data_IF_478144438356
#
_entry.id   IF_478144438356
#
_cell.length_a   1.000
_cell.length_b   1.000
_cell.length_c   1.000
_cell.angle_alpha   90.00
_cell.angle_beta   90.00
_cell.angle_gamma   90.00
#
_symmetry.space_group_name_H-M   'P 1'
#
loop_
_entity.id
_entity.type
_entity.pdbx_description
1 polymer ?
#
# COMPACT_ATOMS: atom_id res chain seq x y z
N UNK A 1 -4.77 -25.88 52.17
CA UNK A 1 -3.12 -26.90 51.40
C UNK A 1 -3.79 -27.24 50.08
N UNK A 2 -3.12 -25.91 48.86
CA UNK A 2 -3.11 -26.45 48.05
C UNK A 2 -4.53 -26.42 47.00
N UNK A 3 -4.30 -25.53 46.03
CA UNK A 3 -5.48 -25.00 44.33
C UNK A 3 -5.51 -26.72 43.46
N UNK A 4 -6.70 -26.13 42.44
CA UNK A 4 -6.43 -26.63 41.19
C UNK A 4 -7.46 -25.57 40.12
N UNK A 5 -6.60 -24.93 39.36
CA UNK A 5 -6.83 -24.36 37.95
C UNK A 5 -7.94 -24.64 37.27
N UNK A 6 -8.92 -24.25 36.61
CA UNK A 6 -9.54 -24.03 35.01
C UNK A 6 -9.69 -22.66 34.61
N UNK A 7 -9.08 -22.50 33.44
CA UNK A 7 -8.81 -20.92 32.66
C UNK A 7 -10.15 -20.90 31.68
N UNK A 8 -10.02 -19.45 32.09
CA UNK A 8 -10.64 -18.47 30.83
C UNK A 8 -11.18 -18.85 29.64
N UNK A 9 -12.61 -18.21 29.70
CA UNK A 9 -13.51 -17.47 28.65
C UNK A 9 -13.84 -16.03 28.80
N UNK A 10 -13.25 -16.02 27.46
CA UNK A 10 -13.56 -14.64 26.96
C UNK A 10 -14.94 -13.51 27.51
N UNK A 11 -14.66 -12.31 27.84
CA UNK A 11 -15.75 -11.15 28.08
C UNK A 11 -16.53 -10.36 27.28
N UNK A 12 -17.71 -10.81 27.06
CA UNK A 12 -18.93 -10.44 26.69
C UNK A 12 -19.14 -9.10 27.01
N UNK A 13 -19.41 -7.59 26.10
CA UNK A 13 -20.05 -6.68 26.97
C UNK A 13 -20.97 -6.19 25.70
N UNK A 14 -22.30 -6.34 26.60
CA UNK A 14 -23.83 -6.21 26.53
C UNK A 14 -23.82 -5.13 26.83
N UNK A 15 -24.24 -3.58 25.69
CA UNK A 15 -24.45 -2.29 26.41
C UNK A 15 -25.76 -2.17 26.44
N UNK A 16 -26.55 -1.60 27.29
CA UNK A 16 -28.04 -1.00 27.68
C UNK A 16 -27.73 0.34 27.56
N UNK A 17 -28.75 1.36 26.81
CA UNK A 17 -28.59 2.79 27.01
C UNK A 17 -30.47 3.10 27.48
N UNK A 18 -29.75 4.02 28.37
CA UNK A 18 -30.52 4.21 29.29
C UNK A 18 -31.05 6.11 28.91
N UNK A 19 -32.06 6.87 28.54
CA UNK A 19 -31.86 8.36 28.26
C UNK A 19 -32.50 9.01 29.16
N UNK A 20 -31.79 9.96 29.76
CA UNK A 20 -32.33 10.77 30.49
C UNK A 20 -31.85 12.06 29.84
N UNK A 21 -32.95 13.10 29.69
CA UNK A 21 -32.65 14.55 29.14
C UNK A 21 -31.95 15.55 30.31
N UNK A 22 -30.63 16.27 29.69
CA UNK A 22 -29.94 17.16 30.88
C UNK A 22 -30.02 18.17 30.06
N UNK A 23 -30.29 19.46 30.48
CA UNK A 23 -30.37 20.70 29.78
C UNK A 23 -28.83 21.56 30.11
N UNK A 24 -28.30 22.04 28.84
CA UNK A 24 -26.79 22.26 28.91
C UNK A 24 -27.00 23.78 28.98
N UNK A 25 -26.02 24.68 29.78
CA UNK A 25 -25.94 25.43 29.94
C UNK A 25 -25.13 26.73 29.20
N UNK A 26 -25.75 28.10 28.77
CA UNK A 26 -25.41 28.62 27.99
C UNK A 26 -23.83 29.60 27.89
N UNK A 27 -22.90 29.11 27.14
CA UNK A 27 -21.46 29.28 26.82
C UNK A 27 -21.24 30.51 26.63
N UNK A 28 -20.68 31.73 27.52
CA UNK A 28 -20.45 32.92 27.11
C UNK A 28 -18.87 32.93 26.31
N UNK A 29 -18.91 33.39 25.96
CA UNK A 29 -17.55 33.68 24.81
C UNK A 29 -16.49 34.71 25.59
N UNK A 30 -15.62 34.15 25.33
CA UNK A 30 -14.25 34.96 25.91
C UNK A 30 -13.68 35.08 24.00
N UNK A 31 -13.50 36.33 23.62
CA UNK A 31 -12.85 36.66 22.57
C UNK A 31 -11.14 35.71 22.23
N UNK A 32 -11.67 34.96 21.00
CA UNK A 32 -10.50 34.55 20.72
C UNK A 32 -9.76 35.72 20.03
N UNK A 33 -7.83 35.55 20.26
CA UNK A 33 -7.24 36.53 19.75
C UNK A 33 -6.93 35.67 18.20
N UNK A 34 -7.80 36.74 17.28
CA UNK A 34 -7.32 36.13 15.76
C UNK A 34 -5.71 35.75 15.42
N UNK A 35 -5.18 34.91 14.87
CA UNK A 35 -4.04 35.08 14.27
C UNK A 35 -4.30 35.49 12.58
N UNK A 36 -3.86 36.01 11.83
CA UNK A 36 -4.16 36.58 10.74
C UNK A 36 -3.78 35.40 9.75
N UNK A 37 -5.04 35.13 9.83
CA UNK A 37 -4.79 34.13 8.17
C UNK A 37 -4.63 35.05 6.93
N UNK A 38 -3.64 34.66 6.20
CA UNK A 38 -3.58 35.12 5.05
C UNK A 38 -4.42 34.49 3.81
N UNK A 39 -5.54 34.88 3.49
CA UNK A 39 -6.42 34.22 2.83
C UNK A 39 -5.08 33.68 1.34
N UNK A 40 -4.73 32.70 1.26
CA UNK A 40 -4.25 31.89 -0.26
C UNK A 40 -5.54 31.46 -0.81
N UNK A 41 -5.78 32.02 -1.86
CA UNK A 41 -6.99 31.70 -3.03
C UNK A 41 -6.44 30.08 -2.96
N UNK A 42 -7.58 29.57 -2.96
CA UNK A 42 -7.70 28.05 -3.39
C UNK A 42 -7.52 27.86 -5.19
N UNK A 43 -6.59 27.98 -5.48
CA UNK A 43 -6.33 27.35 -7.16
C UNK A 43 -6.51 26.00 -6.70
N UNK A 44 -7.57 25.52 -7.32
CA UNK A 44 -8.22 24.24 -7.18
C UNK A 44 -7.92 23.39 -8.45
N UNK A 45 -6.39 22.95 -7.86
CA UNK A 45 -5.49 21.23 -8.35
C UNK A 45 -5.92 20.26 -7.40
N UNK A 46 -7.08 19.36 -7.63
CA UNK A 46 -6.72 18.33 -6.31
C UNK A 46 -5.55 17.61 -7.18
N UNK A 47 -4.41 18.04 -6.38
CA UNK A 47 -3.31 16.95 -6.66
C UNK A 47 -3.31 15.37 -7.04
N UNK A 48 -3.00 14.70 -7.91
CA UNK A 48 -3.68 13.05 -8.17
C UNK A 48 -2.25 12.71 -7.21
N UNK A 49 -1.37 13.57 -6.59
CA UNK A 49 -0.37 13.06 -5.50
C UNK A 49 -1.15 12.41 -4.11
N UNK A 50 -0.92 11.00 -4.01
CA UNK A 50 -0.97 10.69 -2.90
C UNK A 50 -0.16 10.58 -1.84
N UNK A 51 -0.68 9.97 -0.50
CA UNK A 51 0.09 10.35 0.42
C UNK A 51 1.73 9.32 0.32
N UNK A 52 1.28 7.42 0.03
CA UNK A 52 2.15 7.11 -0.61
C UNK A 52 2.11 6.50 -1.79
N UNK A 53 3.09 5.98 -2.56
CA UNK A 53 3.84 5.34 -3.51
C UNK A 53 4.67 3.85 -3.28
N UNK A 54 4.63 2.77 -2.80
CA UNK A 54 4.68 1.61 -2.31
C UNK A 54 5.77 1.19 -4.49
N UNK A 55 7.00 1.19 -4.62
CA UNK A 55 7.54 0.71 -5.59
C UNK A 55 8.12 -0.44 -5.74
N UNK A 56 7.17 -1.68 -6.18
CA UNK A 56 8.01 -3.24 -5.72
C UNK A 56 8.39 -3.68 -7.07
N UNK A 57 9.75 -3.45 -7.21
CA UNK A 57 10.25 -5.03 -8.06
C UNK A 57 10.58 -6.14 -8.18
N UNK A 58 10.18 -6.58 -8.70
CA UNK A 58 10.12 -8.42 -8.63
C UNK A 58 10.29 -8.43 -9.88
N UNK A 59 11.60 -9.29 -9.15
CA UNK A 59 12.30 -10.59 -10.64
C UNK A 59 11.84 -11.64 -9.88
N UNK A 60 11.46 -12.11 -10.95
CA UNK A 60 10.68 -13.39 -11.18
C UNK A 60 11.02 -14.60 -12.08
N UNK A 61 11.88 -14.04 -12.92
CA UNK A 61 12.52 -15.18 -13.56
C UNK A 61 13.34 -16.30 -13.36
N UNK A 62 12.75 -17.02 -11.99
CA UNK A 62 13.63 -17.96 -11.52
C UNK A 62 12.71 -19.12 -10.82
N UNK A 63 12.54 -19.47 -9.51
CA UNK A 63 12.36 -20.57 -8.67
C UNK A 63 11.22 -19.91 -8.21
N UNK A 64 11.00 -18.55 -7.62
CA UNK A 64 9.85 -18.05 -7.21
C UNK A 64 8.92 -17.40 -7.59
N UNK A 65 8.70 -17.66 -9.06
CA UNK A 65 8.10 -17.07 -10.25
C UNK A 65 6.55 -17.37 -9.45
N UNK A 66 6.10 -18.66 -8.85
CA UNK A 66 4.89 -18.99 -8.23
C UNK A 66 4.36 -18.07 -6.98
N UNK A 67 5.86 -17.78 -6.17
CA UNK A 67 5.83 -16.89 -4.64
C UNK A 67 5.42 -15.14 -5.36
N UNK A 68 6.13 -14.81 -6.25
CA UNK A 68 6.04 -13.59 -6.83
C UNK A 68 4.18 -13.34 -7.15
N UNK A 69 3.60 -14.31 -8.13
CA UNK A 69 2.39 -14.29 -8.44
C UNK A 69 1.51 -14.25 -7.14
N UNK A 70 1.41 -15.26 -5.88
CA UNK A 70 0.77 -15.18 -4.99
C UNK A 70 1.02 -13.77 -3.89
N UNK A 71 2.49 -13.48 -4.08
CA UNK A 71 2.63 -11.99 -3.53
C UNK A 71 1.44 -11.20 -4.03
N UNK A 72 1.36 -10.76 -5.73
CA UNK A 72 0.56 -9.86 -5.75
C UNK A 72 -0.54 -10.10 -5.22
N UNK A 73 -1.08 -11.62 -5.43
CA UNK A 73 -2.80 -11.50 -4.49
C UNK A 73 -2.68 -11.30 -3.46
N UNK A 74 -2.25 -11.74 -2.39
CA UNK A 74 -1.74 -10.87 -1.18
C UNK A 74 -1.92 -9.64 -0.67
N UNK A 75 -0.88 -8.92 -2.18
CA UNK A 75 -1.04 -7.14 -2.29
C UNK A 75 -2.81 -6.93 -2.58
N UNK A 76 -3.43 -7.62 -3.53
CA UNK A 76 -4.73 -6.88 -3.75
C UNK A 76 -5.87 -7.26 -2.27
N UNK A 77 -5.67 -7.58 -1.18
CA UNK A 77 -6.45 -7.43 -0.04
C UNK A 77 -6.21 -5.91 0.15
N UNK A 78 -5.11 -5.74 0.38
CA UNK A 78 -4.62 -4.19 0.77
C UNK A 78 -5.35 -3.32 -0.38
N UNK A 79 -4.76 -3.55 -1.52
CA UNK A 79 -4.81 -2.31 -2.57
C UNK A 79 -4.62 -1.05 -3.00
N UNK A 80 -4.17 -0.94 -3.80
CA UNK A 80 -4.06 0.82 -4.12
C UNK A 80 -5.51 1.90 -3.50
N UNK A 81 -5.64 2.75 -3.04
CA UNK A 81 -6.67 3.24 -2.49
C UNK A 81 -6.44 4.91 -2.82
N UNK A 82 -7.26 6.03 -2.28
CA UNK A 82 -7.38 7.25 -2.12
C UNK A 82 -5.89 8.16 -1.58
N UNK A 83 -5.14 7.44 -1.15
CA UNK A 83 -4.24 7.41 0.01
C UNK A 83 -2.50 7.04 -0.60
N UNK A 84 -3.05 5.62 -1.24
CA UNK A 84 -1.77 4.60 -1.56
C UNK A 84 -1.59 4.33 -2.99
N UNK A 85 -0.98 4.34 -3.37
CA UNK A 85 -0.32 3.87 -4.66
C UNK A 85 0.05 2.26 -4.30
N UNK A 86 0.21 1.22 -5.05
CA UNK A 86 0.91 -0.17 -4.89
C UNK A 86 1.00 -0.32 -6.09
N UNK A 87 2.79 -0.43 -6.67
CA UNK A 87 2.84 -0.19 -8.37
C UNK A 87 4.02 -1.43 -8.13
N UNK A 88 3.48 -2.40 -9.12
CA UNK A 88 4.15 -3.14 -9.03
C UNK A 88 5.02 -3.51 -10.94
N UNK A 89 6.62 -3.95 -10.66
CA UNK A 89 7.40 -4.48 -11.92
C UNK A 89 7.60 -5.64 -11.75
N UNK A 90 7.08 -6.67 -12.43
CA UNK A 90 7.11 -8.06 -12.23
C UNK A 90 7.64 -8.56 -13.51
N UNK A 91 8.72 -9.59 -13.61
CA UNK A 91 9.07 -10.28 -14.79
C UNK A 91 9.43 -11.97 -14.28
N UNK A 92 8.81 -12.77 -15.15
CA UNK A 92 8.64 -14.09 -14.49
C UNK A 92 8.90 -15.26 -15.87
N UNK A 93 9.32 -16.57 -15.34
CA UNK A 93 10.09 -17.54 -16.28
C UNK A 93 9.01 -17.79 -17.32
N UNK A 94 7.97 -18.04 -16.90
CA UNK A 94 7.05 -18.87 -18.03
C UNK A 94 5.78 -18.81 -18.19
N UNK A 95 5.11 -17.44 -17.31
CA UNK A 95 4.06 -17.09 -17.75
C UNK A 95 3.69 -16.42 -18.31
N UNK A 96 4.56 -15.36 -18.76
CA UNK A 96 4.34 -14.21 -19.91
C UNK A 96 4.95 -13.68 -20.29
N UNK A 97 6.05 -13.47 -21.64
CA UNK A 97 7.22 -12.52 -21.92
C UNK A 97 7.01 -11.75 -21.37
N UNK A 98 8.58 -11.05 -21.64
CA UNK A 98 8.55 -9.89 -20.96
C UNK A 98 8.37 -9.04 -19.83
N UNK A 99 8.00 -7.97 -19.59
CA UNK A 99 8.57 -7.43 -18.24
C UNK A 99 6.85 -6.76 -18.09
N UNK A 100 5.91 -6.84 -16.90
CA UNK A 100 4.91 -5.78 -16.73
C UNK A 100 4.34 -5.15 -15.65
N UNK A 101 3.82 -4.12 -15.89
CA UNK A 101 3.43 -3.11 -14.80
C UNK A 101 2.06 -3.50 -14.65
N UNK A 102 1.89 -3.32 -13.24
CA UNK A 102 0.60 -3.36 -12.44
C UNK A 102 0.26 -2.33 -11.32
N UNK A 103 -1.15 -2.08 -11.75
CA UNK A 103 -1.45 -0.95 -10.89
C UNK A 103 -2.09 -2.09 -9.56
N UNK A 104 -2.09 -2.42 -8.55
CA UNK A 104 -2.52 -3.11 -7.50
C UNK A 104 -3.98 -2.82 -6.68
N UNK A 105 -5.18 -2.95 -7.33
CA UNK A 105 -6.36 -2.86 -6.99
C UNK A 105 -6.72 -3.43 -5.67
N UNK A 106 -7.88 -3.17 -5.00
CA UNK A 106 -8.24 -4.26 -3.89
C UNK A 106 -9.09 -5.42 -4.64
N UNK A 107 -9.12 -6.48 -4.36
CA UNK A 107 -10.09 -7.73 -4.22
C UNK A 107 -9.84 -8.56 -3.17
N UNK A 108 -10.50 -9.62 -3.77
CA UNK A 108 -10.70 -10.76 -2.24
C UNK A 108 -10.63 -12.07 -2.80
N UNK A 109 -10.15 -12.26 -3.89
CA UNK A 109 -9.90 -13.72 -4.98
C UNK A 109 -8.43 -13.75 -4.59
N UNK A 110 -7.85 -15.05 -4.24
CA UNK A 110 -6.63 -15.61 -3.94
C UNK A 110 -5.95 -15.96 -4.54
N UNK A 111 -6.56 -16.60 -5.68
CA UNK A 111 -6.26 -17.80 -6.58
C UNK A 111 -5.51 -16.73 -8.51
N UNK A 112 -6.81 -15.65 -8.37
CA UNK A 112 -6.08 -14.99 -9.74
C UNK A 112 -5.88 -13.47 -9.46
N UNK A 113 -5.01 -12.60 -10.00
CA UNK A 113 -4.19 -11.47 -10.02
C UNK A 113 -5.69 -11.07 -10.79
N UNK A 114 -6.29 -9.96 -10.23
CA UNK A 114 -7.42 -8.73 -11.42
C UNK A 114 -6.86 -7.41 -11.51
N UNK A 115 -5.51 -7.37 -10.58
CA UNK A 115 -5.18 -5.97 -11.21
C UNK A 115 -5.21 -5.69 -12.47
N UNK A 116 -4.84 -4.36 -12.30
CA UNK A 116 -4.71 -4.02 -13.96
C UNK A 116 -3.26 -3.58 -14.35
N UNK A 117 -3.07 -4.69 -15.58
CA UNK A 117 -1.83 -4.36 -16.41
C UNK A 117 -2.04 -2.77 -17.04
N UNK A 118 -0.86 -1.87 -16.21
CA UNK A 118 -0.60 -1.01 -17.02
C UNK A 118 0.02 -0.81 -18.03
N UNK A 119 0.97 -1.07 -18.10
CA UNK A 119 2.01 -1.16 -19.07
C UNK A 119 2.68 -2.49 -19.68
N UNK A 120 2.61 -3.29 -20.55
CA UNK A 120 3.73 -4.46 -21.02
C UNK A 120 4.83 -4.06 -22.10
N UNK A 121 6.25 -4.24 -21.58
CA UNK A 121 7.42 -4.07 -21.93
C UNK A 121 8.15 -5.44 -22.39
N UNK A 122 9.15 -5.01 -23.38
CA UNK A 122 9.83 -6.11 -23.79
C UNK A 122 10.92 -6.55 -22.55
N UNK A 123 11.13 -7.30 -22.90
CA UNK A 123 12.35 -7.90 -21.86
C UNK A 123 13.27 -7.53 -21.06
N UNK A 124 13.33 -7.10 -20.02
CA UNK A 124 14.63 -6.84 -19.45
C UNK A 124 15.77 -7.36 -18.48
N UNK A 125 16.77 -6.79 -18.56
CA UNK A 125 17.45 -7.50 -17.89
C UNK A 125 17.44 -6.86 -16.20
N UNK A 126 16.86 -8.22 -15.77
CA UNK A 126 15.76 -6.83 -14.11
C UNK A 126 17.38 -7.15 -12.99
N UNK A 127 18.42 -7.68 -13.42
CA UNK A 127 19.59 -7.27 -12.82
C UNK A 127 20.37 -6.41 -12.61
N UNK A 128 20.13 -5.45 -14.40
CA UNK A 128 20.75 -4.72 -14.59
C UNK A 128 20.46 -3.24 -13.15
N UNK A 129 21.31 -2.40 -12.82
CA UNK A 129 20.85 -1.04 -12.45
C UNK A 129 19.80 -0.42 -12.76
N UNK A 130 20.18 0.30 -14.37
CA UNK A 130 19.51 1.03 -15.20
C UNK A 130 17.61 0.93 -15.04
N UNK A 131 17.76 -0.39 -15.41
CA UNK A 131 16.38 -0.93 -15.25
C UNK A 131 15.40 -0.42 -14.19
N UNK A 132 15.93 -1.10 -13.00
CA UNK A 132 15.56 -0.88 -11.79
C UNK A 132 15.28 0.97 -11.90
N UNK A 133 16.68 1.78 -11.99
CA UNK A 133 16.22 3.06 -11.90
C UNK A 133 15.25 3.60 -12.98
N UNK A 134 14.92 3.40 -14.15
CA UNK A 134 13.87 3.37 -15.00
C UNK A 134 12.83 3.13 -14.58
N UNK A 135 12.51 1.96 -14.15
CA UNK A 135 11.05 1.70 -12.97
C UNK A 135 10.99 2.65 -12.42
N UNK A 136 12.03 2.75 -11.40
CA UNK A 136 11.64 4.11 -9.75
C UNK A 136 11.11 5.13 -10.19
N UNK A 137 12.03 5.92 -11.56
CA UNK A 137 11.72 7.52 -12.14
C UNK A 137 10.41 6.98 -12.63
N UNK A 138 9.80 6.24 -13.67
CA UNK A 138 8.38 6.34 -14.31
C UNK A 138 7.38 6.03 -13.19
N UNK A 139 7.23 5.42 -12.11
CA UNK A 139 6.73 5.26 -11.07
C UNK A 139 6.29 6.43 -10.25
N UNK A 140 7.89 7.22 -9.91
CA UNK A 140 7.74 8.76 -9.43
C UNK A 140 6.99 9.77 -10.29
N UNK A 141 6.97 9.10 -11.14
CA UNK A 141 6.39 10.59 -12.32
C UNK A 141 4.54 10.24 -12.99
N UNK A 142 4.04 8.94 -13.07
CA UNK A 142 3.13 8.37 -12.90
C UNK A 142 2.07 8.12 -11.71
N UNK A 143 2.81 8.30 -10.89
CA UNK A 143 1.90 7.84 -9.13
C UNK A 143 2.87 8.69 -8.45
N UNK A 144 2.66 9.70 -8.26
CA UNK A 144 3.15 11.00 -7.52
C UNK A 144 2.82 10.86 -6.33
N UNK A 145 4.05 10.64 -5.15
CA UNK A 145 3.00 10.47 -3.80
C UNK A 145 4.40 11.91 -2.75
N UNK A 146 3.95 11.94 -1.77
CA UNK A 146 4.32 12.64 -0.48
C UNK A 146 5.67 11.84 0.16
N UNK A 147 5.56 10.19 -0.07
CA UNK A 147 6.52 9.16 0.44
C UNK A 147 6.59 8.36 -0.67
N UNK A 148 8.12 7.54 -1.04
CA UNK A 148 8.20 6.58 -1.47
C UNK A 148 8.62 4.95 -0.73
N UNK A 149 8.35 4.27 -0.84
CA UNK A 149 8.54 3.10 -0.64
C UNK A 149 9.28 2.00 -1.67
N UNK A 150 10.59 1.58 -1.74
CA UNK A 150 11.25 0.44 -2.85
C UNK A 150 11.16 -0.80 -1.97
N UNK A 151 10.85 -1.64 -2.61
CA UNK A 151 10.82 -3.13 -2.70
C UNK A 151 11.67 -3.54 -3.80
N UNK A 152 12.66 -4.51 -3.44
CA UNK A 152 13.43 -5.21 -4.15
C UNK A 152 12.86 -6.54 -3.55
N UNK A 153 12.34 -7.29 -4.23
CA UNK A 153 11.63 -8.80 -4.05
C UNK A 153 11.96 -9.76 -5.38
N UNK A 154 13.08 -10.80 -4.74
CA UNK A 154 13.62 -11.55 -5.32
C UNK A 154 14.50 -12.61 -4.13
N UNK A 155 15.50 -13.69 -4.42
CA UNK A 155 16.42 -13.96 -3.59
C UNK A 155 17.11 -12.88 -3.40
N UNK A 156 17.99 -13.54 -2.02
CA UNK A 156 19.12 -12.34 -1.24
C UNK A 156 19.93 -13.33 -0.95
N UNK A 157 21.43 -13.06 -1.25
CA UNK A 157 22.48 -13.44 -0.13
C UNK A 157 23.19 -12.24 0.65
N UNK A 158 22.22 -11.13 0.85
CA UNK A 158 22.67 -10.00 1.82
C UNK A 158 23.74 -8.97 0.95
N UNK A 159 24.86 -8.97 1.77
CA UNK A 159 26.08 -8.33 1.04
C UNK A 159 26.84 -8.62 -0.28
N UNK A 160 26.52 -10.49 -0.59
CA UNK A 160 27.33 -10.72 -1.78
C UNK A 160 26.55 -10.65 -2.97
N UNK A 161 25.37 -10.34 -2.56
CA UNK A 161 23.90 -9.61 -4.11
C UNK A 161 22.97 -10.75 -4.05
N UNK A 162 22.36 -10.89 -5.66
CA UNK A 162 21.45 -11.67 -5.53
C UNK A 162 21.83 -13.33 -5.84
N UNK A 163 21.19 -14.06 -5.99
CA UNK A 163 21.91 -15.31 -6.56
C UNK A 163 20.81 -16.41 -7.43
#
# INVERSE_FOLDING_TARGET
MVYINRVLLKKIAIITVTLTLITLPSFQSSAFKTRKHTILNPSTTSSDRKYWTFIIYMDADNDLEKAALQSINLMEYAGSDRNLNIIVQLDTKSIFDGVRRYYITKDMDTWNIRSDIIQTLEEKDMGNPDTLVDFVKWSIENYPADRYCLVLWDHGNGWQGGV
#
